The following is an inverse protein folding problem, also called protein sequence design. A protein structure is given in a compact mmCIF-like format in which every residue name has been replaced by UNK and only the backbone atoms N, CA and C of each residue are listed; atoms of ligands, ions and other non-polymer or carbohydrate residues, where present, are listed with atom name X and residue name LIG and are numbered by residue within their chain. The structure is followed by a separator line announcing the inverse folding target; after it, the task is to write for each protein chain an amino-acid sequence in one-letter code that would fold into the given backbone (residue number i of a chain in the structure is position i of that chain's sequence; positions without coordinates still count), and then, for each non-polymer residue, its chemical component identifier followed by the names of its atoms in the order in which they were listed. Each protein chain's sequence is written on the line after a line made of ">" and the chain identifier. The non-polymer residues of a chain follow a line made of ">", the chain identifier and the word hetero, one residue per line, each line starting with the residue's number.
data_IF_244913251540
#
_entry.id   IF_244913251540
#
_cell.length_a   1.000
_cell.length_b   1.000
_cell.length_c   1.000
_cell.angle_alpha   90.00
_cell.angle_beta   90.00
_cell.angle_gamma   90.00
#
_symmetry.space_group_name_H-M   'P 1'
#
loop_
_entity.id
_entity.type
_entity.pdbx_description
1 polymer ?
#
# COMPACT_ATOMS: atom_id res chain seq x y z
N UNK A 1 3.86 -15.08 -13.89
CA UNK A 1 3.69 -13.74 -12.69
C UNK A 1 4.91 -13.98 -11.71
N UNK A 2 5.51 -12.84 -11.35
CA UNK A 2 6.29 -12.73 -10.05
C UNK A 2 5.87 -12.46 -8.67
N UNK A 3 6.24 -12.85 -8.48
CA UNK A 3 6.37 -13.00 -6.65
C UNK A 3 7.89 -12.59 -6.49
N UNK A 4 7.64 -11.32 -5.58
CA UNK A 4 8.85 -10.83 -5.48
C UNK A 4 8.66 -10.40 -3.52
N UNK A 5 8.68 -11.44 -2.83
CA UNK A 5 8.43 -11.59 -1.69
C UNK A 5 9.52 -10.41 -1.30
N UNK A 6 9.41 -8.95 -0.56
CA UNK A 6 10.48 -8.05 -0.13
C UNK A 6 11.05 -8.28 1.49
N UNK A 7 11.88 -9.11 1.33
CA UNK A 7 12.65 -9.54 2.66
C UNK A 7 13.47 -8.86 3.32
N UNK A 8 13.97 -7.28 2.96
CA UNK A 8 14.48 -6.57 3.18
C UNK A 8 14.19 -6.29 4.44
N UNK A 9 15.11 -5.92 5.42
CA UNK A 9 14.53 -5.42 6.38
C UNK A 9 14.57 -3.88 6.23
N UNK A 10 13.42 -3.33 6.67
CA UNK A 10 13.83 -1.75 6.62
C UNK A 10 13.40 -1.30 7.63
N UNK A 11 14.30 -0.25 8.71
CA UNK A 11 13.42 1.15 9.43
C UNK A 11 12.98 2.19 9.11
N UNK A 12 12.07 2.51 8.99
CA UNK A 12 10.66 3.19 8.78
C UNK A 12 10.53 4.23 9.70
N UNK A 13 10.88 5.75 9.71
CA UNK A 13 10.67 6.44 10.53
C UNK A 13 9.98 7.68 10.22
N UNK A 14 8.43 7.85 10.68
CA UNK A 14 7.66 9.13 9.83
C UNK A 14 7.88 10.14 11.12
N UNK A 15 7.74 11.35 9.91
CA UNK A 15 7.86 12.63 10.65
C UNK A 15 6.63 13.39 10.04
N UNK A 16 5.81 14.14 10.76
CA UNK A 16 4.26 15.06 10.40
C UNK A 16 5.06 16.30 10.46
N UNK A 17 5.43 16.99 9.60
CA UNK A 17 5.74 18.71 9.76
C UNK A 17 4.67 19.11 8.70
N UNK A 18 4.41 20.49 8.63
CA UNK A 18 4.00 21.20 7.22
C UNK A 18 4.98 21.66 6.21
N UNK A 19 3.83 21.79 4.89
CA UNK A 19 4.92 21.43 4.02
C UNK A 19 5.84 22.67 3.43
N UNK A 20 5.18 24.17 4.19
CA UNK A 20 6.55 25.11 4.56
C UNK A 20 7.86 24.32 5.28
N UNK A 21 7.99 23.66 5.54
CA UNK A 21 9.15 23.55 6.39
C UNK A 21 9.98 21.83 5.80
N UNK A 22 9.77 21.59 5.07
CA UNK A 22 10.41 20.64 4.08
C UNK A 22 12.03 20.84 3.69
N UNK A 23 12.24 21.99 3.58
CA UNK A 23 13.95 22.38 2.84
C UNK A 23 14.29 22.48 4.59
N UNK A 24 13.78 23.42 5.50
CA UNK A 24 14.59 23.66 6.51
C UNK A 24 14.86 22.36 7.41
N UNK A 25 13.33 21.32 7.31
CA UNK A 25 13.78 20.02 7.72
C UNK A 25 15.00 19.27 7.58
N UNK A 26 15.51 19.09 5.68
CA UNK A 26 16.51 18.28 5.31
C UNK A 26 17.76 18.95 5.66
N UNK A 27 17.59 20.20 5.93
CA UNK A 27 18.97 21.21 5.79
C UNK A 27 19.23 21.20 7.33
N UNK A 28 18.18 21.47 8.46
CA UNK A 28 18.77 20.89 10.01
C UNK A 28 19.25 19.52 10.42
N UNK A 29 18.35 19.12 10.03
CA UNK A 29 18.84 17.54 10.01
C UNK A 29 20.32 16.57 9.05
N UNK A 30 20.86 17.57 8.55
CA UNK A 30 21.36 16.64 7.22
C UNK A 30 20.78 15.56 6.28
N UNK A 31 19.51 15.80 6.26
CA UNK A 31 18.55 14.86 5.41
C UNK A 31 19.14 15.03 3.66
N UNK A 32 19.15 13.80 3.14
CA UNK A 32 19.25 13.78 1.35
C UNK A 32 18.31 13.31 0.75
N UNK A 33 17.91 13.26 0.24
CA UNK A 33 16.91 12.98 -0.96
C UNK A 33 18.10 11.51 -1.72
N UNK A 34 17.50 10.21 -2.08
CA UNK A 34 18.42 8.98 -2.11
C UNK A 34 17.06 8.92 -3.48
N UNK A 35 16.58 8.63 -3.68
CA UNK A 35 15.47 8.64 -4.61
C UNK A 35 14.66 10.34 -5.26
N UNK A 36 14.79 10.19 -6.77
CA UNK A 36 13.73 11.18 -6.89
C UNK A 36 12.17 10.71 -6.58
N UNK A 37 11.81 12.16 -5.89
CA UNK A 37 9.94 12.41 -5.74
C UNK A 37 9.36 11.85 -7.20
N UNK A 38 8.15 11.16 -6.77
CA UNK A 38 7.32 10.34 -7.22
C UNK A 38 5.39 10.52 -6.60
N UNK A 39 5.13 10.74 -7.72
CA UNK A 39 3.44 10.37 -7.92
C UNK A 39 3.10 9.18 -7.36
N UNK A 40 2.40 8.82 -6.27
CA UNK A 40 2.13 8.00 -5.73
C UNK A 40 0.26 7.66 -5.70
N UNK A 41 -0.20 6.75 -6.51
CA UNK A 41 -1.63 6.39 -6.88
C UNK A 41 -2.37 5.55 -6.45
N UNK A 42 -2.97 5.01 -5.45
CA UNK A 42 -3.21 3.86 -4.92
C UNK A 42 -4.78 4.14 -4.66
N UNK A 43 -5.58 2.60 -5.01
CA UNK A 43 -6.71 2.98 -4.92
C UNK A 43 -6.94 1.42 -3.85
N UNK A 44 -7.45 1.70 -2.91
CA UNK A 44 -7.68 0.91 -1.83
C UNK A 44 -8.73 0.15 -1.94
N UNK A 45 -9.23 -1.28 -1.49
CA UNK A 45 -10.12 -1.61 -1.48
C UNK A 45 -10.39 -2.56 -0.23
N UNK A 46 -12.35 -1.91 0.18
CA UNK A 46 -12.99 -3.10 1.49
C UNK A 46 -14.07 -3.55 1.38
N UNK A 47 -13.96 -4.34 2.56
CA UNK A 47 -15.63 -4.31 2.52
C UNK A 47 -17.44 -3.82 2.63
N UNK A 48 -17.92 -3.65 1.94
CA UNK A 48 -19.19 -2.46 2.49
C UNK A 48 -19.21 -2.42 3.78
N UNK A 49 -18.86 -2.77 4.77
CA UNK A 49 -18.57 -1.78 6.31
C UNK A 49 -17.44 -1.83 6.65
N UNK A 50 -16.62 -1.68 6.13
CA UNK A 50 -15.20 -0.84 6.21
C UNK A 50 -14.48 -1.82 7.12
N UNK A 51 -14.22 -3.13 7.25
CA UNK A 51 -13.83 -3.85 7.51
C UNK A 51 -12.27 -3.80 8.08
N UNK A 52 -11.70 -3.24 6.94
CA UNK A 52 -10.06 -2.92 6.78
C UNK A 52 -9.52 -2.19 7.54
N UNK A 53 -10.19 -1.05 6.93
CA UNK A 53 -10.32 0.07 7.91
C UNK A 53 -10.59 -0.07 8.89
N UNK A 54 -11.10 -0.37 9.53
CA UNK A 54 -11.56 -0.11 11.38
C UNK A 54 -11.01 -1.22 11.77
N UNK A 55 -10.16 -2.41 11.31
CA UNK A 55 -9.08 -3.27 11.97
C UNK A 55 -8.11 -2.74 11.55
N UNK A 56 -7.78 -1.51 11.04
CA UNK A 56 -6.34 -1.11 10.72
C UNK A 56 -6.13 0.20 11.92
N UNK A 57 -7.19 0.99 12.02
CA UNK A 57 -7.89 1.99 12.86
C UNK A 57 -7.58 1.61 14.50
N UNK A 58 -8.06 0.38 14.82
CA UNK A 58 -8.34 -0.45 16.00
C UNK A 58 -7.07 -1.08 16.48
N UNK A 59 -5.79 -1.08 15.47
CA UNK A 59 -4.78 -1.63 15.70
C UNK A 59 -4.78 -3.25 15.84
N UNK A 60 -6.14 -3.66 15.38
CA UNK A 60 -5.77 -5.19 15.72
C UNK A 60 -4.99 -5.97 14.54
N UNK A 61 -4.93 -7.91 14.87
CA UNK A 61 -4.32 -8.30 14.11
C UNK A 61 -5.56 -9.61 14.31
N UNK A 62 -5.53 -10.23 12.93
CA UNK A 62 -5.06 -10.05 11.59
C UNK A 62 -5.34 -8.96 11.03
N UNK A 63 -5.26 -8.04 10.20
CA UNK A 63 -5.43 -7.52 9.16
C UNK A 63 -4.78 -7.59 7.44
N UNK A 64 -6.23 -7.07 7.26
CA UNK A 64 -5.22 -6.95 5.66
C UNK A 64 -5.63 -5.63 4.61
N UNK A 65 -4.26 -5.19 3.70
CA UNK A 65 -4.56 -3.87 3.04
C UNK A 65 -4.68 -4.68 1.52
N UNK A 66 -5.67 -4.50 0.82
CA UNK A 66 -5.77 -4.71 -0.09
C UNK A 66 -5.87 -3.36 -1.09
N UNK A 67 -4.79 -2.88 -2.34
CA UNK A 67 -4.83 -1.69 -3.08
C UNK A 67 -3.79 -2.44 -4.51
N UNK A 68 -4.34 -1.84 -5.60
CA UNK A 68 -3.89 -1.84 -6.80
C UNK A 68 -3.11 0.03 -6.78
N UNK A 69 -2.19 0.13 -6.99
CA UNK A 69 -0.87 1.48 -7.20
C UNK A 69 -0.43 1.40 -8.80
N UNK A 70 -0.25 2.90 -8.95
CA UNK A 70 0.31 3.10 -9.88
C UNK A 70 1.16 4.79 -9.54
N UNK A 71 2.48 4.96 -10.86
CA UNK A 71 3.02 6.01 -10.35
C UNK A 71 3.34 6.73 -11.62
N UNK A 72 3.90 8.35 -10.79
CA UNK A 72 3.58 8.80 -12.08
C UNK A 72 2.85 8.96 -13.20
N UNK A 73 1.64 9.01 -12.25
CA UNK A 73 0.09 9.01 -13.64
C UNK A 73 0.23 8.31 -14.71
N UNK A 74 0.76 7.06 -14.39
CA UNK A 74 0.81 6.16 -14.87
C UNK A 74 -0.09 4.84 -14.48
N UNK A 75 -0.33 3.99 -15.35
CA UNK A 75 -1.25 2.84 -15.21
C UNK A 75 -1.28 2.38 -13.38
N UNK A 76 -2.34 1.91 -13.62
CA UNK A 76 -2.15 1.01 -11.88
C UNK A 76 -2.10 -0.50 -12.41
N UNK A 77 -1.03 -0.33 -12.50
CA UNK A 77 -0.22 -1.93 -12.61
C UNK A 77 0.53 -3.06 -11.49
N UNK A 78 0.04 -2.11 -10.71
CA UNK A 78 0.57 -3.59 -9.34
C UNK A 78 -0.64 -3.52 -8.02
N UNK A 79 -0.90 -5.04 -7.97
CA UNK A 79 -1.60 -5.25 -6.68
C UNK A 79 -1.08 -5.81 -5.64
N UNK A 80 -1.49 -5.29 -4.61
CA UNK A 80 -0.60 -4.90 -3.23
C UNK A 80 -1.39 -5.63 -2.55
N UNK A 81 -1.03 -6.33 -1.73
CA UNK A 81 -1.36 -7.23 -0.19
C UNK A 81 -0.85 -7.01 0.44
N UNK A 82 -0.88 -6.35 1.91
CA UNK A 82 -0.60 -6.57 2.79
C UNK A 82 -1.25 -7.22 4.02
N UNK A 83 -0.48 -8.55 4.44
CA UNK A 83 -0.92 -9.01 5.44
C UNK A 83 -0.46 -8.90 7.21
N UNK A 84 -0.65 -8.72 8.21
CA UNK A 84 -0.79 -8.20 9.21
C UNK A 84 -1.01 -8.92 10.45
N UNK A 85 -0.26 -10.38 10.92
CA UNK A 85 -0.63 -11.17 11.82
C UNK A 85 0.32 -10.81 13.20
N UNK A 86 0.29 -10.72 14.39
CA UNK A 86 0.83 -10.31 15.40
C UNK A 86 2.07 -10.92 15.76
N UNK A 87 3.10 -11.45 15.02
CA UNK A 87 4.60 -11.99 15.01
C UNK A 87 4.80 -11.46 13.51
N UNK A 88 4.11 -11.26 12.75
CA UNK A 88 4.84 -11.12 11.56
C UNK A 88 3.99 -10.29 10.19
N UNK A 89 4.15 -9.69 9.16
CA UNK A 89 4.30 -9.20 7.96
C UNK A 89 4.67 -9.55 6.60
N UNK A 90 3.74 -9.97 6.18
CA UNK A 90 3.79 -10.30 4.57
C UNK A 90 3.30 -9.28 3.86
N UNK A 91 3.97 -9.14 2.36
CA UNK A 91 3.55 -8.07 1.61
C UNK A 91 3.52 -8.66 0.50
N UNK A 92 2.86 -9.22 -0.08
CA UNK A 92 2.16 -9.71 -1.77
C UNK A 92 2.47 -8.82 -2.43
N UNK A 93 2.93 -8.47 -3.88
CA UNK A 93 3.23 -7.76 -5.03
C UNK A 93 2.95 -8.26 -6.49
N UNK A 94 1.68 -8.10 -7.29
CA UNK A 94 1.74 -8.46 -8.41
C UNK A 94 1.69 -7.59 -9.11
N UNK A 95 3.34 -7.38 -9.91
CA UNK A 95 3.21 -6.55 -11.02
C UNK A 95 3.08 -6.86 -12.60
N UNK A 96 2.58 -5.88 -13.22
CA UNK A 96 1.76 -5.76 -14.48
C UNK A 96 0.30 -6.44 -14.41
N UNK A 97 -0.04 -5.90 -13.03
CA UNK A 97 -1.81 -6.41 -12.94
C UNK A 97 -2.38 -6.25 -13.86
N UNK A 98 -3.28 -6.41 -14.83
CA UNK A 98 -4.58 -5.48 -15.73
C UNK A 98 -5.74 -5.32 -14.94
N UNK A 99 -6.01 -4.81 -14.24
CA UNK A 99 -7.51 -4.47 -12.95
C UNK A 99 -8.61 -5.11 -14.39
N UNK A 100 -8.99 -6.18 -13.81
CA UNK A 100 -10.21 -6.56 -14.54
C UNK A 100 -10.80 -7.15 -12.70
N UNK A 101 -12.46 -7.29 -12.95
CA UNK A 101 -13.01 -8.32 -11.37
C UNK A 101 -12.06 -9.42 -11.35
N UNK A 102 -12.36 -10.33 -12.53
CA UNK A 102 -12.20 -11.62 -12.95
C UNK A 102 -11.07 -11.87 -12.12
N UNK A 103 -10.06 -11.27 -12.49
CA UNK A 103 -8.03 -11.76 -12.32
C UNK A 103 -8.42 -11.09 -10.76
N UNK A 104 -8.99 -10.22 -10.60
CA UNK A 104 -8.85 -9.45 -8.89
C UNK A 104 -9.05 -10.48 -8.05
N UNK A 105 -10.37 -11.09 -8.16
CA UNK A 105 -10.94 -11.55 -7.17
C UNK A 105 -9.89 -13.11 -7.50
N UNK A 106 -9.72 -13.47 -8.30
CA UNK A 106 -8.94 -14.40 -8.75
C UNK A 106 -7.76 -14.55 -8.03
N UNK A 107 -7.20 -13.50 -8.10
CA UNK A 107 -5.80 -13.76 -6.98
C UNK A 107 -5.94 -13.22 -6.07
N UNK A 108 -6.56 -12.52 -5.30
CA UNK A 108 -7.01 -12.78 -4.02
C UNK A 108 -7.18 -13.91 -3.42
N UNK A 109 -8.34 -14.44 -4.00
CA UNK A 109 -8.73 -16.08 -3.63
C UNK A 109 -7.10 -16.99 -3.21
N UNK A 110 -6.63 -16.52 -4.42
CA UNK A 110 -4.96 -17.74 -4.48
C UNK A 110 -4.31 -17.61 -3.53
N UNK A 111 -4.41 -16.50 -2.38
CA UNK A 111 -3.79 -16.04 -1.30
C UNK A 111 -4.70 -15.69 -0.20
N UNK A 112 -5.58 -16.73 -0.07
CA UNK A 112 -6.68 -17.03 0.92
C UNK A 112 -7.64 -16.00 1.22
N UNK A 113 -8.10 -14.90 0.46
CA UNK A 113 -8.88 -13.95 0.64
C UNK A 113 -10.15 -14.17 -0.07
N UNK A 114 -11.34 -14.23 0.44
CA UNK A 114 -12.81 -14.45 0.17
C UNK A 114 -13.09 -13.17 0.55
N UNK A 115 -14.31 -12.66 -0.20
CA UNK A 115 -15.19 -11.88 -0.10
C UNK A 115 -15.32 -11.19 -1.33
N UNK A 116 -16.47 -9.77 -0.89
CA UNK A 116 -16.71 -8.99 -1.93
C UNK A 116 -16.11 -7.69 -1.20
N UNK A 117 -15.40 -6.69 -2.50
CA UNK A 117 -14.95 -5.68 -1.62
C UNK A 117 -15.37 -4.73 -2.89
N UNK A 118 -16.49 -3.91 -2.20
CA UNK A 118 -17.59 -3.15 -2.43
C UNK A 118 -16.61 -1.48 -2.76
N UNK A 119 -16.59 -0.97 -1.78
CA UNK A 119 -15.55 -0.02 -1.38
C UNK A 119 -14.42 0.62 -1.74
N UNK A 120 -14.20 1.64 -1.99
CA UNK A 120 -12.83 1.96 -2.78
C UNK A 120 -12.52 3.61 -2.41
N UNK A 121 -11.30 3.45 -2.06
CA UNK A 121 -10.92 4.85 -1.57
C UNK A 121 -9.98 4.98 -2.39
N UNK A 122 -9.79 6.07 -3.51
CA UNK A 122 -8.27 6.80 -4.41
C UNK A 122 -7.39 7.71 -3.37
N UNK A 123 -6.34 7.25 -3.41
CA UNK A 123 -5.03 8.24 -2.23
C UNK A 123 -3.89 8.52 -3.68
N UNK A 124 -4.11 10.11 -3.48
CA UNK A 124 -2.58 10.64 -4.61
C UNK A 124 -1.95 11.13 -3.83
N UNK A 125 -0.56 10.81 -3.51
CA UNK A 125 0.57 11.81 -3.14
C UNK A 125 1.47 11.60 -3.71
N UNK A 126 2.46 12.71 -2.80
CA UNK A 126 4.08 12.60 -3.63
C UNK A 126 4.84 12.08 -2.52
N UNK A 127 5.66 11.47 -3.08
CA UNK A 127 6.54 10.79 -2.30
C UNK A 127 8.11 10.52 -2.53
#
# INVERSE_FOLDING_TARGET
>A
MQKKEDNIKRHEIKFVFSDKNENKLLKNYELKKIFPDRIVESIYFDTSEFKFFHLSEEGVTPRIKIRIRGYNNGLFENLEIKKTNSYDRQKIVIKKFNYNLTDFYKNLKSFGIDGVFTKKLKVKYKR
#
